data_IF_728208668373
#
_entry.id   IF_728208668373
#
_cell.length_a   1.000
_cell.length_b   1.000
_cell.length_c   1.000
_cell.angle_alpha   90.00
_cell.angle_beta   90.00
_cell.angle_gamma   90.00
#
_symmetry.space_group_name_H-M   'P 1'
#
loop_
_entity.id
_entity.type
_entity.pdbx_description
1 polymer ?
#
# COMPACT_ATOMS: atom_id res chain seq x y z
N UNK A 1 10.83 14.44 -14.35
CA UNK A 1 11.23 14.39 -13.36
C UNK A 1 10.38 13.95 -12.45
N UNK A 2 11.07 12.86 -11.73
CA UNK A 2 9.27 12.19 -11.27
C UNK A 2 9.01 12.59 -9.98
N UNK A 3 9.99 13.88 -9.16
CA UNK A 3 9.42 14.07 -8.13
C UNK A 3 9.12 15.64 -7.84
N UNK A 4 9.12 16.57 -6.75
CA UNK A 4 8.69 17.79 -6.52
C UNK A 4 10.55 18.88 -6.25
N UNK A 5 11.52 18.41 -6.79
CA UNK A 5 12.95 18.53 -6.68
C UNK A 5 12.85 18.93 -5.06
N UNK A 6 12.64 18.01 -4.29
CA UNK A 6 12.50 18.46 -2.25
C UNK A 6 11.89 19.42 -1.84
N UNK A 7 11.30 20.16 -2.40
CA UNK A 7 10.17 20.96 -2.00
C UNK A 7 8.81 20.41 -1.36
N UNK A 8 8.20 19.73 -1.41
CA UNK A 8 7.22 18.74 -0.74
C UNK A 8 8.32 17.72 0.57
N UNK A 9 9.51 17.42 0.52
CA UNK A 9 10.04 17.16 1.56
C UNK A 9 10.54 18.26 2.30
N UNK A 10 10.80 19.02 2.02
CA UNK A 10 11.29 20.29 2.73
C UNK A 10 10.26 21.03 3.52
N UNK A 11 9.06 21.21 3.21
CA UNK A 11 7.75 21.88 3.43
C UNK A 11 7.43 20.38 4.18
N UNK A 12 7.09 19.43 4.39
CA UNK A 12 6.82 18.49 5.50
C UNK A 12 7.95 18.26 6.25
N UNK A 13 9.25 18.18 6.19
CA UNK A 13 10.24 18.29 7.43
C UNK A 13 10.11 19.14 8.48
N UNK A 14 9.79 20.90 7.81
CA UNK A 14 9.57 22.07 8.70
C UNK A 14 8.14 21.79 9.02
N UNK A 15 7.23 21.08 8.62
CA UNK A 15 6.06 20.90 9.76
C UNK A 15 5.69 20.03 10.45
N UNK A 16 6.39 18.48 10.18
CA UNK A 16 6.64 17.76 11.37
C UNK A 16 7.32 18.67 12.56
N UNK A 17 8.78 19.19 12.18
CA UNK A 17 9.91 19.86 13.10
C UNK A 17 8.50 20.91 14.41
N UNK A 18 7.31 21.58 13.28
CA UNK A 18 7.11 22.34 14.26
C UNK A 18 6.00 21.64 15.18
N UNK A 19 5.44 20.60 14.63
CA UNK A 19 4.57 20.25 14.97
C UNK A 19 5.01 19.45 16.29
N UNK A 20 6.29 18.59 16.52
CA UNK A 20 6.88 18.29 17.33
C UNK A 20 7.74 19.06 18.72
N UNK A 21 7.57 20.40 17.96
CA UNK A 21 8.41 21.06 19.08
C UNK A 21 7.74 22.03 19.73
N UNK A 22 6.53 22.68 18.83
CA UNK A 22 5.47 23.36 19.57
C UNK A 22 4.23 23.53 19.58
N UNK A 23 3.99 22.28 19.10
CA UNK A 23 2.53 21.39 18.47
C UNK A 23 1.45 22.68 18.12
N UNK A 24 2.32 23.16 17.20
CA UNK A 24 1.54 24.57 16.20
C UNK A 24 1.70 23.72 14.76
N UNK A 25 0.20 24.16 14.12
CA UNK A 25 0.21 23.76 12.66
C UNK A 25 0.20 25.18 12.00
N UNK A 26 1.08 26.12 12.29
CA UNK A 26 1.53 27.26 11.51
C UNK A 26 2.07 27.37 10.01
N UNK A 27 2.60 25.97 9.98
CA UNK A 27 3.11 25.77 8.68
C UNK A 27 1.75 24.47 7.93
N UNK A 28 1.29 24.64 6.94
CA UNK A 28 1.01 23.42 6.29
C UNK A 28 1.18 23.29 4.27
N UNK A 29 1.15 22.31 3.83
CA UNK A 29 0.26 21.82 2.68
C UNK A 29 -0.20 21.85 2.78
N UNK A 30 -1.22 22.94 1.24
CA UNK A 30 -2.44 23.41 0.88
C UNK A 30 -2.75 22.28 -0.18
N UNK A 31 -3.41 21.41 -0.62
CA UNK A 31 -4.08 21.09 -1.58
C UNK A 31 -4.18 22.33 -2.66
N UNK A 32 -3.86 22.42 -4.25
CA UNK A 32 -4.56 23.23 -5.17
C UNK A 32 -6.02 24.03 -5.26
N UNK A 33 -7.07 23.53 -4.59
CA UNK A 33 -8.12 23.67 -4.39
C UNK A 33 -8.73 23.42 -3.13
N UNK A 34 -10.05 24.37 -2.94
CA UNK A 34 -10.67 23.92 -1.43
C UNK A 34 -11.45 22.94 -1.64
N UNK A 35 -12.01 21.91 -2.76
CA UNK A 35 -13.01 21.08 -2.56
C UNK A 35 -12.31 19.83 -1.96
N UNK A 36 -13.60 18.67 -1.41
CA UNK A 36 -13.86 17.72 -0.81
C UNK A 36 -13.13 16.88 -1.79
N UNK A 37 -11.47 15.99 -1.02
CA UNK A 37 -10.66 14.78 -1.82
C UNK A 37 -10.63 13.93 -1.01
N UNK A 38 -10.42 12.45 -1.72
CA UNK A 38 -10.15 11.50 -1.06
C UNK A 38 -9.18 11.46 0.07
N UNK A 39 -8.91 11.01 1.32
CA UNK A 39 -7.63 11.29 1.98
C UNK A 39 -6.94 10.13 1.51
N UNK A 40 -7.11 9.10 1.06
CA UNK A 40 -6.48 7.71 0.31
C UNK A 40 -5.77 8.37 -0.78
N UNK A 41 -6.58 8.76 -1.70
CA UNK A 41 -5.75 9.70 -2.92
C UNK A 41 -4.32 10.37 -2.47
N UNK A 42 -4.59 11.40 -1.73
CA UNK A 42 -3.70 12.51 -1.00
C UNK A 42 -2.75 11.59 -0.39
N UNK A 43 -2.62 11.01 0.65
CA UNK A 43 -1.97 10.13 1.05
C UNK A 43 -0.79 9.23 0.11
N UNK A 44 -1.63 8.57 -0.62
CA UNK A 44 -0.64 7.82 -2.06
C UNK A 44 0.33 8.86 -2.74
N UNK A 45 -0.39 9.70 -3.22
CA UNK A 45 0.01 10.60 -3.59
C UNK A 45 1.32 11.26 -3.27
N UNK A 46 1.08 12.00 -1.90
CA UNK A 46 1.99 12.22 -1.17
C UNK A 46 3.28 11.31 -0.45
N UNK A 47 3.02 9.96 -0.36
CA UNK A 47 3.75 9.63 -0.42
C UNK A 47 4.73 9.27 -1.45
N UNK A 48 4.32 9.03 -2.39
CA UNK A 48 4.93 9.10 -4.25
C UNK A 48 6.23 10.10 -3.85
N UNK A 49 5.47 11.32 -4.23
CA UNK A 49 6.44 12.62 -3.90
C UNK A 49 7.47 12.65 -2.95
N UNK A 50 6.97 12.22 -1.63
CA UNK A 50 7.89 12.22 -0.98
C UNK A 50 9.40 10.96 -0.99
N UNK A 51 8.90 10.14 -1.52
CA UNK A 51 9.58 8.65 -2.44
C UNK A 51 10.47 9.19 -3.39
N UNK A 52 9.98 9.75 -4.14
CA UNK A 52 10.76 10.57 -5.12
C UNK A 52 11.62 11.79 -5.05
N UNK A 53 11.13 12.19 -4.26
CA UNK A 53 11.87 13.77 -3.57
C UNK A 53 13.51 13.55 -2.67
N UNK A 54 12.83 11.92 -2.04
CA UNK A 54 14.26 11.56 -1.10
C UNK A 54 14.73 10.18 -1.85
N UNK A 55 14.46 9.88 -3.45
CA UNK A 55 15.12 8.63 -3.91
C UNK A 55 16.27 8.83 -4.22
N UNK A 56 17.37 8.12 -3.45
CA UNK A 56 18.49 7.70 -3.64
C UNK A 56 19.46 7.74 -5.11
N UNK A 57 18.40 6.72 -5.92
CA UNK A 57 18.53 6.48 -7.21
C UNK A 57 18.45 8.14 -8.22
N UNK A 58 18.77 8.45 -8.52
CA UNK A 58 18.62 9.68 -9.08
C UNK A 58 18.47 8.92 -10.70
N UNK A 59 19.48 8.42 -11.34
CA UNK A 59 19.00 7.95 -12.83
C UNK A 59 18.76 6.42 -13.18
N UNK A 60 17.36 5.76 -12.88
CA UNK A 60 16.28 4.87 -13.40
C UNK A 60 16.99 3.99 -14.34
N UNK A 61 17.31 3.07 -14.00
CA UNK A 61 18.02 1.53 -15.04
C UNK A 61 17.14 1.16 -15.80
N UNK A 62 16.49 0.83 -16.92
CA UNK A 62 15.82 0.33 -17.48
C UNK A 62 16.57 -0.99 -17.47
N UNK A 63 15.41 -2.16 -16.91
CA UNK A 63 15.56 -3.64 -16.48
C UNK A 63 14.02 -4.30 -17.23
N UNK A 64 15.05 -5.61 -18.09
CA UNK A 64 14.30 -6.15 -18.53
C UNK A 64 13.38 -7.32 -17.51
N UNK A 65 12.00 -7.30 -17.78
CA UNK A 65 11.44 -8.30 -17.39
C UNK A 65 11.62 -9.80 -17.70
N UNK A 66 12.49 -10.43 -17.17
CA UNK A 66 12.23 -11.86 -16.75
C UNK A 66 11.23 -12.76 -16.66
N UNK A 67 11.01 -13.78 -17.57
CA UNK A 67 10.32 -14.96 -17.51
C UNK A 67 10.28 -15.43 -16.61
N UNK A 68 9.08 -15.87 -15.34
CA UNK A 68 9.02 -16.22 -14.07
C UNK A 68 8.61 -17.98 -13.88
N UNK A 69 8.74 -18.53 -15.18
CA UNK A 69 7.48 -20.16 -15.45
C UNK A 69 8.76 -20.88 -14.44
N UNK A 70 8.14 -21.78 -13.98
CA UNK A 70 8.82 -22.73 -13.23
C UNK A 70 9.50 -22.30 -11.77
N UNK A 71 10.04 -21.76 -11.46
CA UNK A 71 11.03 -20.99 -10.89
C UNK A 71 10.14 -20.99 -9.18
N UNK A 72 10.64 -21.31 -7.84
CA UNK A 72 10.30 -21.48 -7.09
C UNK A 72 9.88 -19.77 -6.62
N UNK A 73 8.87 -19.09 -5.92
CA UNK A 73 7.84 -18.18 -5.34
C UNK A 73 8.99 -17.01 -4.82
N UNK A 74 9.82 -17.19 -3.63
CA UNK A 74 10.55 -17.00 -2.75
C UNK A 74 11.81 -16.43 -3.68
N UNK A 75 12.28 -17.09 -5.01
CA UNK A 75 13.62 -16.63 -5.96
C UNK A 75 13.13 -15.21 -6.57
N UNK A 76 11.52 -15.47 -7.00
CA UNK A 76 11.33 -14.82 -7.82
C UNK A 76 10.83 -13.53 -7.25
N UNK A 77 10.41 -13.07 -6.38
CA UNK A 77 10.06 -12.35 -5.11
C UNK A 77 11.49 -11.44 -4.79
N UNK A 78 11.99 -12.07 -4.47
CA UNK A 78 13.56 -11.73 -3.93
C UNK A 78 14.14 -10.71 -5.15
N UNK A 79 13.87 -11.57 -6.47
CA UNK A 79 14.84 -10.46 -7.82
C UNK A 79 14.05 -9.84 -7.94
N UNK A 80 12.80 -9.67 -8.14
CA UNK A 80 11.63 -8.38 -7.99
C UNK A 80 12.22 -7.60 -7.07
N UNK A 81 11.93 -7.92 -5.82
CA UNK A 81 12.24 -6.68 -5.06
C UNK A 81 13.53 -6.12 -5.12
N UNK A 82 14.39 -7.11 -5.22
CA UNK A 82 16.08 -6.35 -5.68
C UNK A 82 15.92 -5.64 -6.90
N UNK A 83 15.45 -5.97 -7.79
CA UNK A 83 14.80 -4.94 -8.88
C UNK A 83 14.17 -3.45 -8.78
N UNK A 84 13.01 -3.55 -8.08
CA UNK A 84 12.63 -2.86 -7.30
C UNK A 84 13.21 -1.96 -6.83
N UNK A 85 14.41 -1.81 -5.87
CA UNK A 85 14.78 -1.11 -5.35
C UNK A 85 15.99 -0.83 -5.77
N UNK A 86 16.32 -1.17 -7.00
CA UNK A 86 17.64 -1.01 -7.93
C UNK A 86 17.25 0.34 -8.56
N UNK A 87 15.46 0.86 -8.45
CA UNK A 87 15.11 2.09 -9.12
C UNK A 87 14.69 3.20 -7.74
N UNK A 88 14.24 2.37 -6.58
CA UNK A 88 13.65 3.12 -5.98
C UNK A 88 14.15 2.73 -4.39
N UNK A 89 15.46 3.63 -4.19
CA UNK A 89 16.01 3.52 -2.55
C UNK A 89 15.46 4.64 -1.73
N UNK A 90 14.58 4.87 -0.97
CA UNK A 90 13.99 5.61 -0.04
C UNK A 90 13.91 5.40 1.03
N UNK A 91 13.54 6.19 2.35
CA UNK A 91 13.34 5.49 3.87
C UNK A 91 11.48 5.80 3.36
N UNK A 92 11.30 6.28 2.38
CA UNK A 92 9.46 5.61 2.23
C UNK A 92 9.50 4.43 1.70
N UNK A 93 10.16 3.53 1.18
CA UNK A 93 10.27 2.72 0.96
C UNK A 93 10.26 1.47 1.55
N UNK A 94 11.47 1.60 2.53
CA UNK A 94 11.80 1.21 3.76
C UNK A 94 10.60 0.78 4.86
N UNK A 95 10.01 2.16 4.73
CA UNK A 95 8.46 2.27 5.95
C UNK A 95 7.66 1.33 5.59
N UNK A 96 7.35 1.77 3.96
CA UNK A 96 5.66 1.78 3.84
C UNK A 96 5.80 0.62 2.88
N UNK A 97 6.48 0.24 2.02
CA UNK A 97 6.71 -0.41 1.27
C UNK A 97 6.44 -2.32 1.12
N UNK A 98 5.57 -2.75 0.84
CA UNK A 98 5.48 -4.45 0.65
C UNK A 98 5.61 -5.12 -0.64
N UNK A 99 5.25 -6.21 -0.76
CA UNK A 99 4.80 -6.90 -1.70
C UNK A 99 3.92 -8.07 -1.50
N UNK A 100 3.06 -7.84 -2.99
CA UNK A 100 1.87 -8.83 -3.08
C UNK A 100 2.13 -10.12 -3.79
N UNK A 101 1.82 -10.97 -3.94
CA UNK A 101 1.41 -12.27 -4.78
C UNK A 101 0.84 -12.11 -5.52
N UNK A 102 0.56 -11.88 -6.74
CA UNK A 102 -0.71 -12.16 -7.74
C UNK A 102 -0.63 -13.31 -8.13
N UNK A 103 -2.28 -14.16 -7.93
CA UNK A 103 -1.74 -15.77 -8.94
C UNK A 103 -2.98 -15.68 -9.77
N UNK A 104 -3.47 -15.44 -11.46
CA UNK A 104 -4.58 -15.72 -11.87
C UNK A 104 -4.49 -16.60 -12.60
N UNK A 105 -5.24 -17.72 -12.53
CA UNK A 105 -5.61 -19.16 -13.28
C UNK A 105 -6.30 -18.88 -14.31
N UNK A 106 -6.24 -19.16 -15.63
CA UNK A 106 -6.85 -18.98 -16.95
C UNK A 106 -8.31 -20.14 -16.63
N UNK A 107 -9.66 -20.16 -16.71
CA UNK A 107 -10.57 -20.92 -16.58
C UNK A 107 -10.66 -21.87 -17.23
N UNK A 108 -10.29 -21.45 -18.74
CA UNK A 108 -10.38 -22.10 -19.93
C UNK A 108 -9.36 -23.29 -19.96
N UNK A 109 -7.63 -22.64 -20.13
CA UNK A 109 -6.71 -23.23 -20.63
C UNK A 109 -5.58 -23.63 -19.06
N UNK A 110 -6.27 -23.45 -17.79
CA UNK A 110 -5.64 -23.42 -16.24
C UNK A 110 -4.31 -23.29 -16.79
N UNK A 111 -3.47 -22.29 -17.33
CA UNK A 111 -2.56 -21.61 -17.19
C UNK A 111 -2.46 -20.24 -15.93
N UNK A 112 -1.85 -20.62 -15.42
CA UNK A 112 -1.55 -20.17 -13.89
C UNK A 112 -0.20 -18.73 -14.08
N UNK A 113 -0.72 -17.47 -14.59
CA UNK A 113 0.21 -16.52 -14.08
C UNK A 113 0.32 -15.94 -12.61
N UNK A 114 1.65 -15.98 -12.48
CA UNK A 114 2.33 -15.60 -10.74
C UNK A 114 2.85 -14.24 -11.69
N UNK A 115 2.32 -12.98 -10.24
CA UNK A 115 3.69 -12.03 -10.30
C UNK A 115 3.49 -11.50 -8.65
N UNK A 116 4.42 -10.48 -9.18
CA UNK A 116 4.90 -9.72 -7.61
C UNK A 116 5.14 -8.63 -7.82
N UNK A 117 4.51 -7.50 -7.03
CA UNK A 117 4.02 -6.38 -7.36
C UNK A 117 4.62 -5.72 -6.11
N UNK A 118 4.96 -4.58 -5.72
CA UNK A 118 5.27 -3.85 -4.54
C UNK A 118 3.42 -2.64 -4.24
N UNK A 119 3.62 -2.87 -3.10
CA UNK A 119 2.21 -1.81 -2.80
C UNK A 119 2.90 -0.80 -1.41
N UNK A 120 2.50 -0.07 -1.14
CA UNK A 120 2.42 0.68 -0.18
C UNK A 120 0.91 0.99 0.17
N UNK A 121 0.08 0.25 -0.02
CA UNK A 121 -1.10 0.93 1.46
C UNK A 121 -1.91 -0.74 0.24
N UNK A 122 -2.75 -1.13 1.58
CA UNK A 122 -4.03 -2.12 1.49
C UNK A 122 -5.23 -1.55 1.04
N UNK A 123 -5.93 -1.67 0.50
CA UNK A 123 -7.38 -1.64 0.10
C UNK A 123 -8.40 -2.82 0.72
N UNK A 124 -8.80 -2.71 1.87
CA UNK A 124 -9.42 -4.28 2.15
C UNK A 124 -10.65 -3.96 1.87
N UNK A 125 -11.82 -4.65 0.85
CA UNK A 125 -12.95 -4.66 0.91
C UNK A 125 -14.22 -5.28 2.31
N UNK A 126 -14.83 -4.13 2.09
CA UNK A 126 -15.65 -4.08 3.34
C UNK A 126 -16.68 -4.75 2.48
N UNK A 127 -17.43 -6.47 3.60
CA UNK A 127 -18.76 -6.57 2.95
C UNK A 127 -19.73 -6.07 3.38
N UNK A 128 -20.60 -5.78 2.63
CA UNK A 128 -21.80 -4.54 2.75
C UNK A 128 -23.00 -6.10 3.17
N UNK A 129 -22.75 -6.28 4.25
CA UNK A 129 -23.97 -7.12 4.67
C UNK A 129 -24.86 -5.75 5.08
N UNK A 130 -25.96 -5.99 4.84
CA UNK A 130 -27.04 -4.65 4.95
C UNK A 130 -27.38 -4.75 6.55
N UNK A 131 -26.52 -4.65 7.34
CA UNK A 131 -26.71 -4.90 8.82
C UNK A 131 -24.94 -4.31 9.60
N UNK A 132 -24.94 -3.53 10.81
CA UNK A 132 -24.17 -2.80 11.35
C UNK A 132 -23.29 -4.38 11.73
N UNK A 133 -22.23 -4.07 11.10
CA UNK A 133 -20.77 -5.18 11.12
C UNK A 133 -19.82 -4.19 11.93
N UNK A 134 -19.30 -4.71 12.54
CA UNK A 134 -17.51 -4.39 13.02
C UNK A 134 -16.28 -5.42 12.70
N UNK A 135 -15.21 -4.40 12.03
CA UNK A 135 -14.46 -4.83 11.65
C UNK A 135 -13.25 -4.76 12.29
N UNK A 136 -12.28 -5.71 12.81
CA UNK A 136 -11.22 -6.30 13.62
C UNK A 136 -10.31 -6.11 13.09
N UNK A 137 -9.38 -5.19 13.10
CA UNK A 137 -8.16 -5.54 12.13
C UNK A 137 -6.88 -5.07 13.11
N UNK A 138 -6.23 -6.44 13.38
CA UNK A 138 -4.91 -6.73 14.22
C UNK A 138 -3.80 -6.67 13.43
N UNK A 139 -3.45 -5.61 13.75
CA UNK A 139 -1.81 -5.59 13.14
C UNK A 139 -0.75 -6.08 14.33
N UNK A 140 -0.13 -7.23 14.05
CA UNK A 140 1.26 -8.11 14.88
C UNK A 140 1.73 -7.31 15.34
N UNK A 141 1.69 -7.65 16.56
CA UNK A 141 2.67 -7.16 17.82
C UNK A 141 3.72 -6.00 17.40
N UNK A 142 2.82 -4.90 17.62
CA UNK A 142 3.86 -3.45 18.82
C UNK A 142 3.75 -3.84 19.81
N UNK A 143 4.49 -4.11 20.88
CA UNK A 143 4.82 -3.80 21.93
C UNK A 143 4.37 -2.51 22.51
N UNK A 144 3.30 -2.41 23.26
CA UNK A 144 2.65 -0.81 24.12
C UNK A 144 2.36 -0.23 23.32
N UNK A 145 0.94 -0.03 23.12
CA UNK A 145 0.09 0.72 23.76
C UNK A 145 -1.34 0.55 23.02
N UNK A 146 -1.97 0.13 24.24
CA UNK A 146 -3.54 -0.44 23.52
C UNK A 146 -4.59 0.88 23.36
N UNK A 147 -4.64 1.18 22.40
CA UNK A 147 -5.66 2.09 21.91
C UNK A 147 -6.76 1.48 21.81
N UNK A 148 -7.96 1.23 22.50
CA UNK A 148 -9.36 0.68 22.33
C UNK A 148 -10.48 1.34 21.65
N UNK A 149 -10.80 1.01 20.76
CA UNK A 149 -12.35 2.10 19.90
C UNK A 149 -13.38 0.88 19.95
N UNK A 150 -13.81 0.90 20.86
CA UNK A 150 -15.52 0.24 21.26
C UNK A 150 -16.55 0.30 20.29
N UNK A 151 -17.17 -0.44 19.78
CA UNK A 151 -18.76 -0.28 19.34
C UNK A 151 -19.10 -1.38 19.35
N UNK A 152 -20.18 -1.52 19.95
CA UNK A 152 -21.08 -3.20 20.33
C UNK A 152 -21.99 -3.51 19.12
N UNK A 153 -22.42 -4.20 18.67
CA UNK A 153 -23.61 -5.59 18.01
C UNK A 153 -23.61 -6.89 18.73
N UNK A 154 -25.15 -6.85 19.03
CA UNK A 154 -25.29 -8.22 19.32
C UNK A 154 -25.43 -9.72 18.21
N UNK A 155 -26.38 -11.00 19.01
CA UNK A 155 -25.25 -11.80 18.46
C UNK A 155 -26.47 -12.33 17.59
N UNK A 156 -26.03 -12.81 15.80
CA UNK A 156 -26.98 -13.31 15.03
C UNK A 156 -26.01 -14.06 13.80
N UNK A 157 -25.90 -15.57 13.85
CA UNK A 157 -25.60 -16.36 13.01
C UNK A 157 -23.84 -16.55 12.61
N UNK A 158 -23.35 -17.78 12.99
CA UNK A 158 -22.34 -18.62 12.51
C UNK A 158 -21.67 -18.69 11.56
N UNK A 159 -22.65 -18.75 10.67
CA UNK A 159 -22.75 -19.09 8.66
C UNK A 159 -21.72 -18.69 8.07
N UNK A 160 -21.53 -17.17 7.94
CA UNK A 160 -20.63 -16.38 7.35
C UNK A 160 -19.65 -16.56 6.88
N UNK A 161 -18.29 -17.07 7.84
CA UNK A 161 -17.18 -17.12 8.10
C UNK A 161 -16.70 -18.17 6.81
N UNK A 162 -17.46 -18.90 6.30
CA UNK A 162 -17.01 -20.08 5.13
C UNK A 162 -16.94 -19.28 3.82
N UNK A 163 -17.61 -18.36 3.54
CA UNK A 163 -17.35 -17.87 2.17
C UNK A 163 -16.26 -17.28 1.65
N UNK A 164 -15.46 -16.78 2.76
CA UNK A 164 -14.46 -15.68 2.53
C UNK A 164 -13.22 -15.90 1.91
N UNK A 165 -13.06 -17.63 1.82
CA UNK A 165 -11.82 -18.07 0.88
C UNK A 165 -12.07 -17.33 -0.98
N UNK A 166 -13.02 -17.17 -1.08
CA UNK A 166 -13.29 -17.54 -2.28
C UNK A 166 -12.99 -16.07 -3.60
N UNK A 167 -13.21 -14.69 -2.97
CA UNK A 167 -13.50 -13.65 -3.18
C UNK A 167 -12.31 -12.72 -3.94
N UNK A 168 -11.16 -13.38 -3.69
CA UNK A 168 -9.96 -12.45 -4.05
C UNK A 168 -9.64 -12.41 -5.19
N UNK A 169 -10.35 -13.25 -6.47
CA UNK A 169 -9.67 -13.36 -7.87
C UNK A 169 -11.09 -13.56 -8.58
N UNK A 170 -11.21 -12.05 -9.02
CA UNK A 170 -12.01 -11.95 -10.45
C UNK A 170 -11.78 -10.49 -11.17
N UNK A 171 -10.41 -10.53 -11.24
CA UNK A 171 -10.45 -9.50 -12.70
C UNK A 171 -10.19 -10.36 -14.03
N UNK A 172 -10.64 -10.36 -14.80
CA UNK A 172 -10.48 -11.30 -16.14
C UNK A 172 -10.00 -10.35 -16.96
N UNK A 173 -8.73 -10.64 -17.72
CA UNK A 173 -7.34 -9.96 -18.05
C UNK A 173 -7.17 -11.37 -19.44
N UNK A 174 -7.92 -11.01 -20.48
CA UNK A 174 -7.25 -12.13 -21.83
C UNK A 174 -6.66 -10.86 -22.51
N UNK A 175 -5.37 -11.13 -22.78
CA UNK A 175 -5.08 -10.51 -24.13
C UNK A 175 -5.23 -11.03 -25.04
#
# INVERSE_FOLDING_TARGET
MLGSKGVIAESFAELIKCLWSTGTTEKAIYPCDLKQHDAHDLMMAFLNLLHEDLNKVQQKPYIELKYVNGRPDDDVAEEVWTRYKKRNDSVIIDLFYGMHKLTVVCPVCNYTFRAFDPFASLSLPLDVVPTNAIIFCSIGKLQRSRTYCLIFTEPGDQEIAARFAMAQYYIPVCF
#
